data_IF_283904288295
#
_entry.id   IF_283904288295
#
_cell.length_a   1.000
_cell.length_b   1.000
_cell.length_c   1.000
_cell.angle_alpha   90.00
_cell.angle_beta   90.00
_cell.angle_gamma   90.00
#
_symmetry.space_group_name_H-M   'P 1'
#
loop_
_entity.id
_entity.type
_entity.pdbx_description
1 polymer ?
#
# COMPACT_ATOMS: atom_id res chain seq x y z
N UNK A 1 -10.54 1.90 66.72
CA UNK A 1 -10.17 1.51 65.97
C UNK A 1 -11.24 1.58 64.63
N UNK A 2 -10.37 2.42 63.35
CA UNK A 2 -10.31 4.37 63.56
C UNK A 2 -10.25 4.30 62.29
N UNK A 3 -11.04 5.53 62.22
CA UNK A 3 -11.59 6.31 60.81
C UNK A 3 -10.69 5.95 59.63
N UNK A 4 -9.27 6.02 60.00
CA UNK A 4 -8.05 5.75 59.23
C UNK A 4 -8.50 4.78 58.27
N UNK A 5 -8.93 3.60 58.14
CA UNK A 5 -8.83 2.41 56.95
C UNK A 5 -9.87 2.73 56.11
N UNK A 6 -11.09 3.30 56.44
CA UNK A 6 -11.52 4.14 55.59
C UNK A 6 -11.45 5.06 54.68
N UNK A 7 -10.61 5.75 55.17
CA UNK A 7 -9.45 7.01 54.18
C UNK A 7 -9.33 6.33 53.56
N UNK A 8 -8.13 5.48 53.83
CA UNK A 8 -7.13 4.62 52.94
C UNK A 8 -7.82 3.76 51.73
N UNK A 9 -9.08 3.29 51.54
CA UNK A 9 -9.82 2.48 50.79
C UNK A 9 -10.59 3.55 49.60
N UNK A 10 -10.68 5.01 50.50
CA UNK A 10 -11.58 5.83 49.66
C UNK A 10 -10.20 6.08 48.90
N UNK A 11 -9.18 6.49 49.52
CA UNK A 11 -7.44 7.33 48.32
C UNK A 11 -7.36 6.23 47.73
N UNK A 12 -7.77 4.86 47.29
CA UNK A 12 -7.05 3.69 46.68
C UNK A 12 -8.16 3.42 45.40
N UNK A 13 -8.94 3.66 45.89
CA UNK A 13 -10.28 3.67 44.39
C UNK A 13 -10.40 4.94 43.55
N UNK A 14 -9.81 6.02 44.16
CA UNK A 14 -9.70 7.22 43.20
C UNK A 14 -8.54 7.23 42.54
N UNK A 15 -7.62 6.64 43.14
CA UNK A 15 -6.34 6.39 42.25
C UNK A 15 -6.49 5.17 40.99
N UNK A 16 -7.69 4.14 41.02
CA UNK A 16 -8.12 3.33 40.64
C UNK A 16 -8.80 3.68 39.36
N UNK A 17 -9.25 4.80 38.90
CA UNK A 17 -9.84 4.92 37.70
C UNK A 17 -8.82 5.77 36.96
N UNK A 18 -7.93 6.04 36.54
CA UNK A 18 -7.02 6.43 35.50
C UNK A 18 -8.30 6.26 34.07
N UNK A 19 -9.39 7.15 33.72
CA UNK A 19 -10.08 6.64 32.88
C UNK A 19 -9.52 6.47 31.63
N UNK A 20 -8.47 5.84 30.70
CA UNK A 20 -7.58 5.65 29.51
C UNK A 20 -8.45 6.73 28.84
N UNK A 21 -8.41 7.63 28.54
CA UNK A 21 -8.53 8.87 27.86
C UNK A 21 -8.14 8.42 26.26
N UNK A 22 -8.88 7.78 25.63
CA UNK A 22 -8.84 7.80 23.96
C UNK A 22 -9.15 9.11 22.89
N UNK A 23 -8.34 9.90 23.67
CA UNK A 23 -7.89 11.00 22.93
C UNK A 23 -7.26 11.92 23.59
N UNK A 24 -6.31 11.42 22.65
CA UNK A 24 -4.45 11.73 22.85
C UNK A 24 -3.71 10.53 21.35
N UNK A 25 -3.92 11.60 19.98
CA UNK A 25 -2.85 11.11 19.70
C UNK A 25 -2.38 9.94 19.14
N UNK A 26 -3.24 8.80 18.57
CA UNK A 26 -2.57 7.99 17.57
C UNK A 26 -1.40 8.14 16.28
N UNK A 27 -0.10 8.52 16.96
CA UNK A 27 0.75 8.88 16.44
C UNK A 27 1.00 7.56 15.90
N UNK A 28 0.20 7.53 14.44
CA UNK A 28 0.35 6.00 13.64
C UNK A 28 2.06 5.94 13.08
N UNK A 29 2.00 5.18 13.75
CA UNK A 29 3.96 4.66 13.63
C UNK A 29 3.19 3.48 11.83
N UNK A 30 3.97 3.81 11.05
CA UNK A 30 3.51 3.26 10.09
C UNK A 30 4.59 2.27 10.00
N UNK A 31 5.27 1.32 11.23
CA UNK A 31 6.41 0.41 11.13
C UNK A 31 5.13 -1.07 11.60
N UNK A 32 4.16 -0.96 11.95
CA UNK A 32 3.63 -2.05 12.88
C UNK A 32 2.00 -2.65 11.90
N UNK A 33 2.15 -1.69 10.72
CA UNK A 33 0.19 -1.82 10.11
C UNK A 33 0.59 -2.10 8.86
N UNK A 34 0.08 -3.41 8.14
CA UNK A 34 0.21 -3.46 6.70
C UNK A 34 -0.35 -2.40 5.86
N UNK A 35 -0.02 -2.03 4.82
CA UNK A 35 -0.45 -1.02 3.88
C UNK A 35 -2.00 -0.47 4.11
N UNK A 36 -3.00 -1.54 4.02
CA UNK A 36 -4.21 -1.68 3.68
C UNK A 36 -4.97 -0.88 4.81
N UNK A 37 -4.41 -1.63 6.00
CA UNK A 37 -4.93 -1.14 7.36
C UNK A 37 -4.50 0.60 7.44
N UNK A 38 -2.95 0.69 7.57
CA UNK A 38 -2.37 2.17 7.27
C UNK A 38 -3.26 2.85 6.71
N UNK A 39 -3.63 2.71 5.23
CA UNK A 39 -4.02 3.69 4.46
C UNK A 39 -6.09 3.69 4.86
N UNK A 40 -6.38 2.45 5.29
CA UNK A 40 -7.44 2.52 5.39
C UNK A 40 -8.24 4.19 6.27
N UNK A 41 -7.27 4.51 6.83
CA UNK A 41 -7.71 5.79 8.00
C UNK A 41 -8.24 6.82 7.25
N UNK A 42 -6.86 7.47 7.04
CA UNK A 42 -6.73 9.21 5.87
C UNK A 42 -8.03 8.06 4.44
N UNK A 43 -7.91 7.42 3.91
CA UNK A 43 -8.97 6.90 2.91
C UNK A 43 -10.55 6.76 3.47
N UNK A 44 -10.96 6.54 4.40
CA UNK A 44 -11.88 6.75 5.05
C UNK A 44 -13.13 8.11 4.66
N UNK A 45 -14.00 8.07 3.62
CA UNK A 45 -15.05 8.79 2.89
C UNK A 45 -15.70 9.06 4.08
N UNK A 46 -16.39 8.56 4.87
CA UNK A 46 -17.16 9.67 6.05
C UNK A 46 -16.02 10.17 6.91
N UNK A 47 -15.01 10.43 7.17
CA UNK A 47 -14.50 10.98 8.14
C UNK A 47 -14.18 12.43 7.37
N UNK A 48 -14.04 12.54 6.24
CA UNK A 48 -13.68 13.67 5.16
C UNK A 48 -14.57 14.76 4.98
N UNK A 49 -13.80 16.37 5.27
CA UNK A 49 -14.63 17.58 5.02
C UNK A 49 -14.24 17.58 3.95
N UNK A 50 -15.31 18.82 2.88
CA UNK A 50 -15.48 19.37 1.35
C UNK A 50 -15.41 17.86 0.59
N UNK A 51 -16.09 17.20 1.18
CA UNK A 51 -16.29 16.01 0.63
C UNK A 51 -17.07 16.04 -1.19
N UNK A 52 -16.73 16.00 -2.42
CA UNK A 52 -17.22 16.39 -3.64
C UNK A 52 -16.88 14.77 -4.23
N UNK A 53 -17.81 14.34 -4.89
CA UNK A 53 -17.67 13.26 -5.77
C UNK A 53 -18.61 13.56 -7.31
N UNK A 54 -18.05 12.60 -8.78
CA UNK A 54 -18.51 12.89 -9.86
C UNK A 54 -18.66 11.45 -10.10
N UNK A 55 -19.20 10.98 -10.85
CA UNK A 55 -19.57 10.29 -11.53
C UNK A 55 -18.80 10.29 -12.70
N UNK A 56 -18.12 9.39 -13.37
CA UNK A 56 -17.29 9.04 -14.51
C UNK A 56 -18.19 8.19 -15.30
N UNK A 57 -18.77 7.27 -15.25
CA UNK A 57 -19.84 6.34 -15.94
C UNK A 57 -20.34 5.45 -14.65
N UNK A 58 -21.93 5.02 -14.98
CA UNK A 58 -22.49 4.37 -14.33
C UNK A 58 -22.06 3.50 -12.82
N UNK A 59 -20.56 2.39 -13.36
CA UNK A 59 -19.94 2.00 -12.43
C UNK A 59 -18.76 2.49 -11.73
N UNK A 60 -18.04 3.52 -11.97
CA UNK A 60 -17.03 4.60 -11.50
C UNK A 60 -17.15 5.64 -11.48
N UNK A 61 -16.99 6.56 -10.05
CA UNK A 61 -17.07 7.56 -9.33
C UNK A 61 -15.49 7.95 -8.85
N UNK A 62 -15.33 9.36 -9.21
CA UNK A 62 -14.20 9.66 -8.70
C UNK A 62 -14.60 10.88 -7.45
N UNK A 63 -14.13 10.72 -6.47
CA UNK A 63 -14.33 11.26 -5.14
C UNK A 63 -12.88 11.88 -4.78
N UNK A 64 -13.11 12.87 -4.27
CA UNK A 64 -12.08 14.14 -3.33
C UNK A 64 -12.77 14.73 -1.93
N UNK A 65 -11.91 14.91 -1.24
CA UNK A 65 -12.25 15.22 0.14
C UNK A 65 -10.83 15.63 0.24
N UNK A 66 -11.15 16.38 2.11
CA UNK A 66 -10.12 16.33 3.18
C UNK A 66 -10.31 15.77 4.11
N UNK A 67 -8.79 15.44 4.94
CA UNK A 67 -8.56 14.94 5.51
C UNK A 67 -7.53 15.40 6.69
N UNK A 68 -7.59 16.27 7.65
CA UNK A 68 -6.86 16.61 8.18
C UNK A 68 -5.72 18.06 7.49
N UNK A 69 -4.93 17.92 7.54
CA UNK A 69 -3.87 18.88 6.53
C UNK A 69 -3.62 18.08 5.19
N UNK A 70 -4.36 17.39 4.88
CA UNK A 70 -4.33 16.50 3.55
C UNK A 70 -5.65 16.81 2.85
N UNK A 71 -5.40 16.58 1.19
CA UNK A 71 -6.16 16.47 0.28
C UNK A 71 -6.28 15.82 -0.11
N UNK A 72 -7.46 14.85 -0.57
CA UNK A 72 -7.54 12.62 -1.08
C UNK A 72 -8.16 12.66 -1.97
N UNK A 73 -7.81 12.03 -2.78
CA UNK A 73 -8.22 11.99 -3.99
C UNK A 73 -8.75 10.52 -5.04
N UNK A 74 -9.22 10.21 -5.37
CA UNK A 74 -9.27 8.47 -5.71
C UNK A 74 -10.89 8.17 -6.57
N UNK A 75 -10.76 6.77 -6.51
CA UNK A 75 -11.94 6.40 -7.13
C UNK A 75 -12.33 5.31 -6.90
N UNK A 76 -13.97 5.26 -6.79
CA UNK A 76 -15.28 4.09 -6.42
C UNK A 76 -15.60 3.51 -7.22
N UNK A 77 -15.96 1.96 -7.21
CA UNK A 77 -16.92 1.51 -7.87
C UNK A 77 -18.18 1.63 -7.64
N UNK A 78 -19.52 1.36 -8.06
CA UNK A 78 -20.85 0.95 -7.70
C UNK A 78 -21.11 1.01 -6.78
N UNK A 79 -20.29 -0.21 -5.80
CA UNK A 79 -20.74 -0.75 -4.41
C UNK A 79 -19.61 -0.15 -3.41
N UNK A 80 -19.29 1.65 -3.56
CA UNK A 80 -18.33 1.80 -2.69
C UNK A 80 -17.13 1.81 -2.24
N UNK A 81 -16.68 0.30 -3.18
CA UNK A 81 -15.31 0.09 -2.97
C UNK A 81 -14.06 1.20 -3.46
N UNK A 82 -13.29 1.14 -2.69
CA UNK A 82 -11.87 1.92 -3.63
C UNK A 82 -11.02 1.12 -4.82
N UNK A 83 -11.02 1.78 -5.36
CA UNK A 83 -9.92 1.01 -6.58
C UNK A 83 -9.11 1.88 -7.15
N UNK A 84 -8.23 1.34 -8.44
CA UNK A 84 -7.20 2.32 -9.16
C UNK A 84 -6.15 3.25 -7.92
N UNK A 85 -5.87 4.35 -8.89
CA UNK A 85 -4.94 5.18 -7.99
C UNK A 85 -5.25 6.40 -7.21
N UNK A 86 -5.02 6.54 -6.08
CA UNK A 86 -5.50 7.29 -5.33
C UNK A 86 -4.55 8.28 -4.87
N UNK A 87 -4.61 9.59 -4.20
CA UNK A 87 -3.35 10.21 -4.11
C UNK A 87 -4.17 11.17 -2.57
N UNK A 88 -2.80 11.50 -1.58
CA UNK A 88 -2.74 11.91 -0.50
C UNK A 88 -2.00 13.10 -0.80
N UNK A 89 -2.02 14.43 -0.49
CA UNK A 89 -1.33 14.85 -0.62
C UNK A 89 -1.77 16.30 0.27
N UNK A 90 -0.77 17.05 1.15
CA UNK A 90 -0.54 17.73 2.11
C UNK A 90 -0.86 19.19 1.42
N UNK A 91 -2.20 19.57 1.70
CA UNK A 91 -2.31 21.41 1.55
C UNK A 91 -1.32 22.49 2.06
N UNK A 92 -0.59 22.52 2.71
CA UNK A 92 0.34 23.45 3.49
C UNK A 92 1.76 23.40 3.03
N UNK A 93 2.38 22.05 3.17
CA UNK A 93 3.78 22.19 2.84
C UNK A 93 4.29 21.20 1.99
N UNK A 94 5.22 22.33 1.02
CA UNK A 94 5.76 21.71 -0.24
C UNK A 94 6.52 20.75 -0.11
N UNK A 95 7.28 20.49 1.49
CA UNK A 95 8.29 19.72 1.74
C UNK A 95 7.59 18.39 2.52
N UNK A 96 6.36 18.09 2.89
CA UNK A 96 5.34 17.37 3.49
C UNK A 96 5.55 15.90 2.79
N UNK A 97 5.62 15.02 3.21
CA UNK A 97 5.55 13.42 2.35
C UNK A 97 3.75 13.63 2.12
N UNK A 98 3.80 13.13 0.78
CA UNK A 98 2.36 12.69 0.37
C UNK A 98 2.48 11.49 -0.30
N UNK A 99 1.82 10.63 -0.74
CA UNK A 99 1.32 9.20 -1.23
C UNK A 99 0.35 9.21 -2.38
N UNK A 100 0.62 8.40 -3.26
CA UNK A 100 0.14 7.68 -4.36
C UNK A 100 0.13 6.78 -3.99
N UNK A 101 -1.47 5.87 -4.19
CA UNK A 101 -1.18 4.15 -3.41
C UNK A 101 -2.40 3.76 -4.46
N UNK A 102 -2.17 3.20 -4.72
CA UNK A 102 -3.18 1.78 -5.62
C UNK A 102 -4.34 0.83 -4.96
N UNK A 103 -5.59 1.19 -4.99
CA UNK A 103 -6.71 -0.16 -4.34
C UNK A 103 -6.87 -0.67 -5.52
N UNK A 104 -7.19 -2.50 -5.04
CA UNK A 104 -7.49 -3.56 -6.04
C UNK A 104 -8.49 -3.95 -5.10
N UNK A 105 -9.06 -4.21 -5.96
CA UNK A 105 -9.99 -5.01 -5.12
C UNK A 105 -9.69 -6.57 -5.26
N UNK A 106 -9.20 -7.94 -4.48
CA UNK A 106 -9.11 -8.79 -4.46
C UNK A 106 -10.35 -10.02 -3.05
N UNK A 107 -10.43 -11.46 -3.77
CA UNK A 107 -11.99 -11.84 -3.12
C UNK A 107 -12.73 -10.77 -2.57
N UNK A 108 -12.98 -9.99 -2.97
CA UNK A 108 -13.95 -8.99 -2.69
C UNK A 108 -13.85 -8.01 -1.72
N UNK A 109 -12.22 -7.97 -1.57
CA UNK A 109 -11.59 -6.46 -0.30
C UNK A 109 -10.85 -5.94 -0.59
N UNK A 110 -10.80 -4.94 -0.53
CA UNK A 110 -10.08 -3.74 -0.71
C UNK A 110 -8.71 -4.09 -0.46
N UNK A 111 -7.17 -3.78 -0.84
CA UNK A 111 -6.35 -3.85 -0.73
C UNK A 111 -5.53 -2.99 -1.40
N UNK A 112 -4.46 -2.35 -0.81
CA UNK A 112 -3.16 -1.67 -0.98
C UNK A 112 -2.37 -2.07 -1.45
N UNK A 113 -2.37 -2.47 -3.17
CA UNK A 113 -1.84 -3.11 -3.78
C UNK A 113 -0.07 -2.55 -4.03
N UNK A 114 -0.21 -0.69 -4.60
CA UNK A 114 1.16 -0.22 -4.47
C UNK A 114 0.83 1.27 -3.41
N UNK A 115 2.14 1.58 -2.70
CA UNK A 115 1.98 3.19 -2.48
C UNK A 115 3.45 3.52 -3.23
N UNK A 116 3.70 4.60 -3.00
CA UNK A 116 4.64 5.84 -3.69
C UNK A 116 4.26 6.92 -2.57
N UNK A 117 5.21 7.13 -1.79
CA UNK A 117 5.73 7.65 -1.10
C UNK A 117 6.71 8.63 -2.09
N UNK A 118 6.16 10.44 -1.93
CA UNK A 118 7.07 11.17 -2.67
C UNK A 118 6.72 12.87 -2.02
N UNK A 119 7.94 13.47 -2.19
CA UNK A 119 7.96 14.67 -1.72
C UNK A 119 7.50 15.38 -2.95
N UNK A 120 7.16 16.46 -3.22
CA UNK A 120 7.25 17.60 -4.45
C UNK A 120 8.65 17.81 -4.46
N UNK A 121 9.61 18.22 -3.73
CA UNK A 121 10.67 18.82 -4.07
C UNK A 121 11.62 17.80 -4.40
N UNK A 122 11.45 16.35 -4.12
CA UNK A 122 12.54 15.57 -4.25
C UNK A 122 12.16 14.27 -5.02
N UNK A 123 10.83 14.07 -5.56
CA UNK A 123 10.48 12.78 -6.47
C UNK A 123 10.01 11.73 -5.19
N UNK A 124 10.02 10.76 -5.85
CA UNK A 124 9.61 9.26 -5.26
C UNK A 124 10.57 9.12 -4.23
N UNK A 125 10.13 8.23 -3.08
CA UNK A 125 10.79 7.98 -2.01
C UNK A 125 10.52 6.47 -2.10
N UNK A 126 11.87 5.90 -2.68
CA UNK A 126 11.89 4.97 -3.30
C UNK A 126 12.42 3.57 -2.02
N UNK A 127 12.64 4.28 -1.19
CA UNK A 127 13.28 3.75 0.57
C UNK A 127 12.13 3.18 0.86
N UNK A 128 10.78 3.90 1.01
CA UNK A 128 9.75 3.83 2.23
C UNK A 128 8.47 3.16 1.27
N UNK A 129 8.78 2.91 0.08
CA UNK A 129 7.40 2.93 -0.73
C UNK A 129 7.37 1.18 -1.49
N UNK A 130 6.17 0.90 -1.67
CA UNK A 130 6.05 -0.58 -2.21
C UNK A 130 5.23 -0.30 -3.22
N UNK A 131 6.12 -0.81 -4.60
CA UNK A 131 5.31 -0.05 -5.90
C UNK A 131 6.49 -1.16 -6.97
N UNK A 132 6.10 -1.63 -7.86
CA UNK A 132 6.82 -1.83 -9.32
C UNK A 132 6.93 -0.98 -10.51
N UNK A 133 8.10 -1.33 -11.08
CA UNK A 133 7.62 -0.58 -12.38
C UNK A 133 8.26 -1.60 -13.33
N UNK A 134 7.78 -1.45 -14.61
CA UNK A 134 8.32 -1.81 -15.62
C UNK A 134 9.61 -0.91 -16.54
N UNK A 135 10.54 -1.23 -16.87
CA UNK A 135 11.37 -0.56 -17.93
C UNK A 135 11.32 -1.61 -19.30
N UNK A 136 11.40 -1.49 -20.75
CA UNK A 136 11.69 -2.08 -21.77
C UNK A 136 13.26 -1.95 -21.93
N UNK A 137 13.89 -3.11 -22.55
CA UNK A 137 15.42 -3.18 -22.08
C UNK A 137 15.62 -2.82 -23.64
N UNK A 138 16.69 -2.59 -24.13
CA UNK A 138 17.46 -2.28 -25.77
C UNK A 138 17.54 -3.90 -26.32
N UNK A 139 17.09 -5.07 -26.03
CA UNK A 139 17.34 -6.43 -26.27
C UNK A 139 15.52 -6.49 -26.24
N UNK A 140 15.22 -7.04 -27.72
CA UNK A 140 14.04 -7.00 -28.42
C UNK A 140 13.23 -8.19 -27.10
N UNK A 141 11.58 -7.40 -27.44
CA UNK A 141 11.06 -8.33 -26.45
C UNK A 141 11.39 -8.59 -25.09
N UNK A 142 12.09 -7.76 -24.70
CA UNK A 142 12.35 -8.20 -22.39
C UNK A 142 11.96 -7.10 -22.06
N UNK A 143 11.07 -7.19 -20.92
CA UNK A 143 10.60 -6.06 -20.34
C UNK A 143 11.54 -6.71 -19.01
N UNK A 144 12.18 -5.79 -17.89
CA UNK A 144 12.55 -5.85 -16.88
C UNK A 144 11.71 -5.20 -15.98
N UNK A 145 11.23 -6.45 -14.90
CA UNK A 145 10.05 -5.35 -13.84
C UNK A 145 11.21 -5.47 -12.53
N UNK A 146 11.09 -4.14 -12.00
CA UNK A 146 11.39 -3.57 -10.51
C UNK A 146 10.69 -3.78 -9.44
N UNK A 147 10.60 -4.25 -8.21
CA UNK A 147 9.67 -4.17 -7.47
C UNK A 147 10.42 -3.72 -6.46
N UNK A 148 10.12 -2.43 -5.82
CA UNK A 148 10.66 -1.65 -4.53
C UNK A 148 9.71 -1.97 -3.58
N UNK A 149 10.59 -2.68 -2.13
CA UNK A 149 10.12 -2.77 -1.27
C UNK A 149 10.98 -2.10 0.15
N UNK A 150 9.48 -1.51 0.97
CA UNK A 150 10.11 -0.59 2.10
C UNK A 150 11.07 -1.54 3.05
N UNK A 151 12.62 -0.80 2.88
CA UNK A 151 13.90 -1.35 3.55
C UNK A 151 13.91 -0.48 4.80
N UNK A 152 12.44 -0.82 6.07
CA UNK A 152 12.19 -0.32 7.16
C UNK A 152 12.71 -1.42 8.36
N UNK A 153 12.95 -2.09 8.71
CA UNK A 153 13.53 -3.36 9.48
C UNK A 153 14.73 -4.09 9.25
N UNK A 154 15.54 -4.25 9.39
CA UNK A 154 16.58 -4.98 9.10
C UNK A 154 15.88 -6.74 8.63
N UNK A 155 15.81 -7.13 7.34
CA UNK A 155 15.06 -7.72 7.12
C UNK A 155 16.37 -9.16 6.53
N UNK A 156 16.46 -10.03 7.62
CA UNK A 156 17.46 -11.43 7.21
C UNK A 156 16.81 -12.51 6.55
N UNK A 157 17.59 -13.75 5.62
CA UNK A 157 16.42 -14.94 5.04
C UNK A 157 15.85 -14.27 3.75
N UNK A 158 15.99 -13.40 3.23
CA UNK A 158 15.12 -12.87 1.75
C UNK A 158 15.14 -13.67 0.49
N UNK A 159 14.05 -14.21 0.21
CA UNK A 159 13.78 -14.90 -0.86
C UNK A 159 12.53 -14.14 -1.51
N UNK A 160 12.95 -14.03 -3.05
CA UNK A 160 11.39 -13.75 -3.85
C UNK A 160 11.49 -13.75 -4.95
N UNK A 161 10.01 -14.27 -4.76
CA UNK A 161 9.51 -15.12 -6.62
C UNK A 161 8.74 -13.87 -7.33
N UNK A 162 8.33 -14.14 -9.05
CA UNK A 162 7.08 -13.80 -9.89
C UNK A 162 6.74 -14.68 -10.04
N UNK A 163 5.22 -15.11 -10.25
CA UNK A 163 4.38 -15.69 -11.16
C UNK A 163 3.69 -14.98 -12.14
N UNK A 164 3.77 -14.73 -13.34
CA UNK A 164 3.18 -14.45 -14.49
C UNK A 164 2.49 -15.32 -15.46
N UNK A 165 0.92 -14.81 -15.54
CA UNK A 165 0.35 -15.59 -16.64
C UNK A 165 0.21 -14.41 -17.81
N UNK A 166 0.28 -14.72 -19.07
CA UNK A 166 0.23 -13.70 -20.38
C UNK A 166 -0.66 -13.97 -20.97
N UNK A 167 -1.63 -13.35 -21.57
CA UNK A 167 -2.99 -13.41 -21.99
C UNK A 167 -2.61 -12.51 -23.41
N UNK A 168 -3.39 -13.20 -24.52
CA UNK A 168 -3.67 -12.77 -25.77
C UNK A 168 -4.81 -12.65 -26.22
N UNK A 169 -5.76 -11.80 -26.29
CA UNK A 169 -7.24 -11.74 -26.73
C UNK A 169 -8.03 -12.85 -25.58
N UNK A 170 -7.56 -12.23 -24.59
CA UNK A 170 -8.28 -12.86 -23.25
C UNK A 170 -7.95 -14.69 -23.09
N UNK A 171 -7.39 -15.13 -24.06
CA UNK A 171 -6.66 -16.45 -24.03
C UNK A 171 -5.74 -16.65 -23.25
N UNK A 172 -4.73 -17.59 -21.97
CA UNK A 172 -4.10 -17.12 -21.50
C UNK A 172 -2.89 -17.94 -22.91
N UNK A 173 -1.72 -17.68 -22.76
CA UNK A 173 -0.71 -18.29 -24.06
C UNK A 173 0.09 -18.64 -22.77
N UNK A 174 0.90 -18.43 -22.11
CA UNK A 174 2.17 -19.17 -20.93
C UNK A 174 1.61 -18.58 -19.42
N UNK A 175 2.38 -19.38 -18.79
CA UNK A 175 2.37 -19.21 -16.96
C UNK A 175 3.82 -19.29 -17.28
N UNK A 176 4.88 -18.41 -16.56
CA UNK A 176 5.87 -18.77 -15.67
C UNK A 176 6.05 -18.28 -14.28
N UNK A 177 7.17 -19.05 -13.29
CA UNK A 177 7.50 -18.59 -12.00
C UNK A 177 8.90 -18.14 -12.27
N UNK A 178 9.53 -16.76 -11.95
CA UNK A 178 10.90 -16.88 -11.82
C UNK A 178 11.34 -16.25 -10.41
N UNK A 179 12.76 -16.52 -9.89
CA UNK A 179 13.43 -15.76 -8.78
C UNK A 179 13.76 -14.50 -9.13
N UNK A 180 13.46 -13.78 -8.30
CA UNK A 180 13.72 -12.38 -8.59
C UNK A 180 14.93 -11.77 -7.71
N UNK A 181 16.16 -11.21 -8.59
CA UNK A 181 17.48 -10.45 -8.28
C UNK A 181 17.18 -9.71 -7.43
N UNK A 182 17.87 -9.55 -6.35
CA UNK A 182 17.90 -8.17 -4.87
C UNK A 182 19.26 -7.79 -5.41
N UNK A 183 18.62 -6.14 -5.64
CA UNK A 183 19.57 -4.77 -6.24
C UNK A 183 19.02 -4.00 -4.57
N UNK A 184 19.60 -3.78 -3.84
CA UNK A 184 19.69 -2.61 -2.60
C UNK A 184 18.44 -2.68 -1.85
N UNK A 185 17.37 -1.53 -2.21
CA UNK A 185 16.06 -1.47 -1.82
C UNK A 185 14.73 -2.45 -2.54
N UNK A 186 15.28 -3.19 -4.28
CA UNK A 186 14.12 -3.44 -4.84
C UNK A 186 14.75 -4.69 -5.50
N UNK A 187 13.86 -5.43 -6.00
CA UNK A 187 13.78 -6.73 -6.89
C UNK A 187 13.73 -7.10 -8.30
N UNK A 188 14.49 -7.44 -8.89
CA UNK A 188 14.34 -7.11 -10.40
C UNK A 188 14.23 -8.65 -11.35
N UNK A 189 13.58 -8.75 -12.00
CA UNK A 189 13.99 -10.21 -13.01
C UNK A 189 13.01 -9.54 -14.62
N UNK A 190 13.77 -9.87 -15.13
CA UNK A 190 13.91 -10.04 -16.83
C UNK A 190 13.44 -11.34 -17.24
N UNK A 191 12.46 -10.55 -17.69
CA UNK A 191 11.04 -11.64 -18.80
C UNK A 191 10.95 -11.82 -20.24
N UNK A 192 10.61 -12.67 -20.48
CA UNK A 192 10.82 -12.58 -22.96
C UNK A 192 9.10 -12.28 -22.36
N UNK A 193 8.38 -11.21 -22.85
CA UNK A 193 7.45 -11.07 -23.64
C UNK A 193 6.90 -12.02 -24.99
N UNK A 194 5.68 -12.76 -25.25
CA UNK A 194 5.87 -13.23 -26.74
C UNK A 194 5.24 -11.71 -27.45
N UNK A 195 5.69 -12.19 -28.74
CA UNK A 195 5.28 -11.47 -29.51
C UNK A 195 3.93 -10.96 -29.90
N UNK A 196 2.93 -10.32 -29.72
CA UNK A 196 1.47 -9.77 -29.92
C UNK A 196 1.15 -8.66 -29.77
N UNK A 197 0.00 -8.34 -30.68
CA UNK A 197 -0.35 -6.67 -30.82
C UNK A 197 -1.16 -6.27 -29.56
N UNK A 198 -1.53 -7.16 -28.55
CA UNK A 198 -2.27 -6.85 -26.90
C UNK A 198 -2.19 -7.62 -26.49
N UNK A 199 -0.77 -7.63 -25.35
CA UNK A 199 -0.19 -8.56 -24.27
C UNK A 199 -0.82 -7.97 -22.72
N UNK A 200 -1.86 -8.96 -22.63
CA UNK A 200 -2.07 -8.75 -20.94
C UNK A 200 -1.52 -9.50 -19.93
N UNK A 201 -0.75 -9.09 -19.14
CA UNK A 201 0.07 -9.53 -18.39
C UNK A 201 -0.41 -9.38 -16.47
N UNK A 202 -0.75 -10.60 -16.22
CA UNK A 202 -1.30 -10.79 -14.93
C UNK A 202 -0.02 -11.27 -14.02
N UNK A 203 -0.05 -11.15 -12.82
CA UNK A 203 0.66 -11.67 -12.03
C UNK A 203 1.04 -11.03 -10.52
N UNK A 204 2.00 -12.16 -9.94
CA UNK A 204 1.94 -11.89 -8.46
C UNK A 204 3.38 -11.72 -7.85
N UNK A 205 3.87 -10.77 -7.61
CA UNK A 205 5.49 -10.55 -6.64
C UNK A 205 5.15 -10.87 -5.07
N UNK A 206 5.81 -11.84 -5.07
CA UNK A 206 6.04 -12.41 -3.14
C UNK A 206 7.37 -11.79 -2.82
N UNK A 207 7.69 -11.49 -1.83
CA UNK A 207 8.73 -11.39 -1.00
C UNK A 207 8.74 -12.50 0.01
N UNK A 208 9.12 -13.56 0.75
CA UNK A 208 9.19 -14.28 1.75
C UNK A 208 10.47 -13.72 2.89
N UNK A 209 10.55 -13.18 4.21
CA UNK A 209 11.11 -13.32 4.64
C UNK A 209 11.68 -13.22 6.03
N UNK A 210 12.59 -13.17 6.87
CA UNK A 210 12.78 -13.27 8.43
C UNK A 210 13.36 -11.83 9.39
N UNK A 211 12.76 -11.38 10.20
CA UNK A 211 12.99 -10.31 10.88
C UNK A 211 13.76 -10.88 11.38
N UNK A 212 15.41 -9.94 11.94
CA UNK A 212 16.27 -10.48 13.25
C UNK A 212 15.93 -11.07 14.63
N UNK A 213 14.62 -11.13 14.90
CA UNK A 213 14.23 -12.09 16.19
C UNK A 213 12.93 -13.08 15.55
N UNK A 214 13.19 -13.34 14.51
CA UNK A 214 12.89 -14.73 13.78
C UNK A 214 11.37 -14.56 13.55
N UNK A 215 10.49 -13.41 13.43
CA UNK A 215 9.34 -13.01 12.97
C UNK A 215 9.47 -13.14 11.34
N UNK A 216 8.48 -13.89 10.77
CA UNK A 216 8.27 -14.13 9.13
C UNK A 216 7.45 -12.95 8.64
N UNK A 217 7.48 -12.82 7.75
CA UNK A 217 6.59 -11.51 6.72
C UNK A 217 7.07 -12.11 5.48
N UNK A 218 5.60 -11.62 4.62
CA UNK A 218 5.42 -11.61 2.89
C UNK A 218 5.17 -10.22 2.90
N UNK A 219 5.59 -10.30 1.72
CA UNK A 219 4.98 -8.90 1.31
C UNK A 219 4.35 -9.14 -0.62
N UNK A 220 3.55 -9.03 -0.92
CA UNK A 220 3.10 -9.29 -2.20
C UNK A 220 2.66 -7.87 -2.62
N UNK A 221 2.96 -8.13 -4.19
CA UNK A 221 2.56 -6.92 -5.53
C UNK A 221 1.69 -7.45 -6.14
N UNK A 222 0.56 -7.02 -6.81
CA UNK A 222 -0.31 -7.87 -7.85
C UNK A 222 -0.02 -6.93 -9.04
N UNK A 223 0.52 -8.04 -10.14
CA UNK A 223 0.79 -7.27 -11.32
C UNK A 223 -0.43 -7.01 -12.45
N UNK A 224 -0.82 -6.47 -12.97
CA UNK A 224 -1.92 -6.04 -14.17
C UNK A 224 -1.08 -5.20 -15.44
N UNK A 225 -0.49 -5.74 -16.11
CA UNK A 225 -0.14 -4.44 -17.68
C UNK A 225 -0.88 -4.73 -18.37
N UNK A 226 -0.91 -4.23 -19.66
CA UNK A 226 -1.24 -4.29 -20.63
C UNK A 226 -0.28 -3.71 -21.31
N UNK A 227 0.56 -4.58 -22.60
CA UNK A 227 1.13 -3.91 -23.76
C UNK A 227 1.02 -4.04 -24.96
N UNK A 228 0.55 -2.93 -25.79
CA UNK A 228 0.24 -2.51 -27.07
C UNK A 228 1.26 -2.14 -28.27
#
# INVERSE_FOLDING_TARGET
MSKVYIIILIIFTVYSCKKENHNGDIKIKKENYNPTEYFSFPTNIKKWQNYKEITVHDSLKKVCGEFENYKIQGYINQYNQKINWWSIVNKKDIQADNVRLEYRIIDNKEYVNQYINYNKSNGDDTINSLFYLKEELDKPHILRYKFYIPNKKNKVNTSATVSLSYFSDNKEIKTEDLKCLKKNNYYMVDVHIPTDNNLIIKGLFEEGYEYGDGEMGVTDIYILDTLK
#
